data_IF_449355637210
#
_entry.id   IF_449355637210
#
_cell.length_a   1.000
_cell.length_b   1.000
_cell.length_c   1.000
_cell.angle_alpha   90.00
_cell.angle_beta   90.00
_cell.angle_gamma   90.00
#
_symmetry.space_group_name_H-M   'P 1'
#
loop_
_entity.id
_entity.type
_entity.pdbx_description
1 polymer ?
#
# COMPACT_ATOMS: atom_id res chain seq x y z
N UNK A 1 -23.37 9.92 5.64
CA UNK A 1 -21.59 10.02 5.58
C UNK A 1 -21.51 10.04 3.88
N UNK A 2 -19.74 9.92 4.04
CA UNK A 2 -19.08 9.37 2.86
C UNK A 2 -18.52 7.94 3.05
N UNK A 3 -19.09 6.47 2.80
CA UNK A 3 -18.75 5.20 3.46
C UNK A 3 -17.30 4.54 2.88
N UNK A 4 -16.61 5.17 1.80
CA UNK A 4 -16.41 4.27 0.88
C UNK A 4 -14.71 5.39 0.78
N UNK A 5 -13.62 4.87 1.09
CA UNK A 5 -12.43 5.34 0.74
C UNK A 5 -11.31 4.29 -0.30
N UNK A 6 -10.56 5.18 -0.91
CA UNK A 6 -9.70 4.36 -1.27
C UNK A 6 -7.81 4.61 -1.12
N UNK A 7 -7.17 3.61 -0.72
CA UNK A 7 -5.81 3.45 -0.57
C UNK A 7 -5.02 4.59 -1.32
N UNK A 8 -3.98 5.44 -1.09
CA UNK A 8 -3.40 6.31 -1.13
C UNK A 8 -4.14 7.29 -2.04
N UNK A 9 -5.45 7.55 -1.80
CA UNK A 9 -6.42 8.69 -2.26
C UNK A 9 -6.56 9.32 -1.20
N UNK A 10 -6.79 10.82 -0.84
CA UNK A 10 -7.56 11.96 0.05
C UNK A 10 -8.98 11.81 0.19
N UNK A 11 -9.39 10.57 1.24
CA UNK A 11 -10.27 10.80 1.63
C UNK A 11 -10.73 12.03 2.60
N UNK A 12 -12.07 12.88 2.18
CA UNK A 12 -12.44 13.78 2.76
C UNK A 12 -14.41 13.90 2.97
N UNK A 13 -15.08 14.15 4.20
CA UNK A 13 -16.10 14.34 4.20
C UNK A 13 -16.49 15.60 5.36
N UNK A 14 -17.07 16.33 4.52
CA UNK A 14 -17.94 17.67 5.02
C UNK A 14 -18.49 17.27 5.99
N UNK A 15 -18.84 17.45 7.30
CA UNK A 15 -20.29 17.54 8.26
C UNK A 15 -20.95 18.72 7.87
N UNK A 16 -22.18 18.53 8.52
CA UNK A 16 -22.94 20.07 8.79
C UNK A 16 -24.04 19.72 9.88
N UNK A 17 -24.10 20.58 10.95
CA UNK A 17 -24.88 20.40 11.75
C UNK A 17 -25.89 21.47 11.89
N UNK A 18 -26.55 21.54 12.77
CA UNK A 18 -27.67 22.68 13.12
C UNK A 18 -28.41 22.09 14.19
N UNK A 19 -28.57 23.15 14.67
CA UNK A 19 -29.48 23.55 15.46
C UNK A 19 -31.21 24.01 15.90
N UNK A 20 -31.96 23.72 16.37
CA UNK A 20 -33.17 24.44 16.35
C UNK A 20 -33.17 26.37 17.38
N UNK A 21 -32.20 25.98 17.94
CA UNK A 21 -32.15 27.16 19.21
C UNK A 21 -31.11 28.11 18.78
N UNK A 22 -31.82 29.51 18.19
CA UNK A 22 -30.86 30.44 17.49
C UNK A 22 -30.01 31.00 18.37
N UNK A 23 -28.57 31.10 18.38
CA UNK A 23 -27.41 31.06 18.77
C UNK A 23 -26.68 30.30 19.52
N UNK A 24 -27.23 28.95 19.25
CA UNK A 24 -25.87 27.86 19.81
C UNK A 24 -24.98 27.45 19.40
N UNK A 25 -23.89 27.36 19.79
CA UNK A 25 -22.55 27.16 19.16
C UNK A 25 -22.34 25.63 19.38
N UNK A 26 -22.42 24.71 18.09
CA UNK A 26 -22.69 23.46 17.84
C UNK A 26 -20.88 22.72 17.97
N UNK A 27 -20.45 22.19 18.89
CA UNK A 27 -19.19 21.24 18.76
C UNK A 27 -19.33 20.17 18.12
N UNK A 28 -18.18 19.70 17.67
CA UNK A 28 -17.88 18.62 17.16
C UNK A 28 -16.76 17.73 17.59
N UNK A 29 -16.97 16.46 17.52
CA UNK A 29 -16.39 15.75 18.35
C UNK A 29 -16.20 14.32 17.80
N UNK A 30 -14.87 13.53 17.98
CA UNK A 30 -15.16 11.91 17.58
C UNK A 30 -15.42 11.60 19.07
N UNK A 31 -16.23 10.22 19.25
CA UNK A 31 -17.11 9.70 20.36
C UNK A 31 -16.20 8.42 20.79
N UNK A 32 -15.36 8.24 19.45
CA UNK A 32 -14.54 6.61 19.53
C UNK A 32 -12.78 7.00 19.11
N UNK A 33 -12.09 6.46 19.55
CA UNK A 33 -10.53 6.95 18.73
C UNK A 33 -11.06 6.56 17.24
N UNK A 34 -10.22 7.61 16.68
CA UNK A 34 -10.33 7.03 15.09
C UNK A 34 -9.28 6.43 14.27
N UNK A 35 -9.58 5.64 13.62
CA UNK A 35 -8.06 5.40 12.60
C UNK A 35 -7.17 5.99 12.52
N UNK A 36 -6.13 5.60 12.76
CA UNK A 36 -4.65 6.52 12.56
C UNK A 36 -4.52 7.31 11.42
N UNK A 37 -5.49 6.97 10.32
CA UNK A 37 -5.40 8.06 9.15
C UNK A 37 -6.24 9.02 9.22
N UNK A 38 -6.87 8.83 10.14
CA UNK A 38 -8.08 9.77 10.38
C UNK A 38 -8.05 10.95 10.94
N UNK A 39 -8.50 12.22 10.46
CA UNK A 39 -8.25 13.83 11.28
C UNK A 39 -9.92 14.20 11.33
N UNK A 40 -10.14 14.24 12.52
CA UNK A 40 -11.46 15.65 12.54
C UNK A 40 -11.06 16.84 13.08
N UNK A 41 -11.49 17.68 12.28
CA UNK A 41 -11.57 18.93 12.57
C UNK A 41 -12.90 19.81 12.63
N UNK A 42 -13.01 20.12 13.66
CA UNK A 42 -14.41 21.45 13.80
C UNK A 42 -14.09 22.61 13.22
N UNK A 43 -15.04 23.14 12.71
CA UNK A 43 -14.41 24.72 12.13
C UNK A 43 -14.90 25.83 13.01
N UNK A 44 -15.52 25.67 13.85
CA UNK A 44 -16.06 26.15 15.06
C UNK A 44 -17.28 26.81 14.46
N UNK A 45 -17.49 26.79 13.25
CA UNK A 45 -18.85 27.45 12.51
C UNK A 45 -20.27 26.22 12.24
N UNK A 46 -20.74 25.50 13.24
CA UNK A 46 -21.60 24.46 13.09
C UNK A 46 -21.09 23.24 11.91
N UNK A 47 -19.74 23.56 11.62
CA UNK A 47 -19.58 22.42 10.66
C UNK A 47 -17.94 21.61 10.57
N UNK A 48 -17.89 20.83 10.57
CA UNK A 48 -16.61 19.76 10.23
C UNK A 48 -15.89 19.38 9.53
N UNK A 49 -14.76 18.91 9.46
CA UNK A 49 -14.50 17.67 8.31
C UNK A 49 -13.65 16.33 8.85
N UNK A 50 -13.94 15.81 8.59
CA UNK A 50 -13.11 14.58 8.78
C UNK A 50 -12.49 14.41 7.43
N UNK A 51 -11.03 13.90 7.36
CA UNK A 51 -10.06 13.57 6.30
C UNK A 51 -8.81 13.13 6.72
N UNK A 52 -8.16 12.38 5.34
CA UNK A 52 -7.01 11.23 5.70
C UNK A 52 -6.81 10.71 4.30
N UNK A 53 -5.72 10.00 4.79
CA UNK A 53 -4.99 9.73 3.28
C UNK A 53 -4.76 8.11 3.96
N UNK A 54 -5.28 7.20 3.49
CA UNK A 54 -5.57 5.40 3.97
C UNK A 54 -4.12 5.10 3.22
N UNK A 55 -3.50 4.26 3.93
CA UNK A 55 -2.33 3.39 3.53
C UNK A 55 -2.39 1.71 3.05
N UNK A 56 -1.94 1.17 3.10
CA UNK A 56 -2.01 -0.42 2.68
C UNK A 56 -2.67 -0.79 3.86
N UNK A 57 -1.68 -0.56 5.38
CA UNK A 57 -2.07 -1.31 6.18
C UNK A 57 -3.60 -1.39 6.99
N UNK A 58 -4.08 -0.01 6.14
CA UNK A 58 -5.42 0.98 6.14
C UNK A 58 -6.83 0.16 5.33
N UNK A 59 -6.40 -1.06 5.15
CA UNK A 59 -7.32 -1.31 4.25
C UNK A 59 -8.45 -2.49 4.78
N UNK A 60 -9.72 -1.98 4.36
CA UNK A 60 -10.55 -2.61 5.06
C UNK A 60 -11.75 -1.53 6.03
N UNK A 61 -12.70 -2.17 6.89
CA UNK A 61 -13.60 -1.80 7.36
C UNK A 61 -13.37 -1.24 8.66
N UNK A 62 -13.46 0.30 9.03
CA UNK A 62 -13.00 1.73 9.86
C UNK A 62 -13.95 1.84 10.52
N UNK A 63 -14.38 1.88 12.04
CA UNK A 63 -16.00 2.23 12.27
C UNK A 63 -15.99 3.33 13.01
N UNK A 64 -16.85 4.97 12.54
CA UNK A 64 -16.51 6.29 13.10
C UNK A 64 -17.86 6.35 13.65
N UNK A 65 -17.60 7.11 15.00
CA UNK A 65 -18.81 7.74 15.90
C UNK A 65 -18.43 9.31 16.20
N UNK A 66 -18.97 9.75 15.15
CA UNK A 66 -18.68 11.19 15.58
C UNK A 66 -19.87 11.69 16.38
N UNK A 67 -19.86 13.08 17.17
CA UNK A 67 -20.86 13.11 18.60
C UNK A 67 -21.21 15.02 17.94
N UNK A 68 -21.77 15.72 17.58
CA UNK A 68 -22.33 17.09 18.13
C UNK A 68 -22.56 17.63 18.98
N UNK A 69 -22.43 18.21 20.21
CA UNK A 69 -22.66 19.06 21.24
C UNK A 69 -23.10 20.48 20.99
N UNK A 70 -24.29 20.53 21.58
CA UNK A 70 -24.69 22.38 21.69
C UNK A 70 -23.85 22.63 23.21
N UNK A 71 -24.25 24.00 23.36
CA UNK A 71 -24.01 24.84 24.39
C UNK A 71 -24.87 24.42 25.39
N UNK A 72 -25.89 24.13 25.62
CA UNK A 72 -26.54 23.16 27.06
C UNK A 72 -26.11 21.67 27.08
N UNK A 73 -25.50 21.04 26.55
CA UNK A 73 -25.19 19.88 26.89
C UNK A 73 -25.42 18.81 25.99
N UNK A 74 -26.59 18.94 25.57
CA UNK A 74 -27.61 17.99 24.62
C UNK A 74 -27.07 17.71 23.69
N UNK A 75 -27.17 16.34 22.53
CA UNK A 75 -26.16 16.01 21.71
C UNK A 75 -26.76 15.10 20.60
N UNK A 76 -26.27 14.93 19.71
CA UNK A 76 -26.69 13.62 18.46
C UNK A 76 -25.27 13.45 17.89
N UNK A 77 -25.49 11.98 17.62
CA UNK A 77 -24.18 10.32 17.26
C UNK A 77 -24.69 10.54 15.58
N UNK A 78 -23.62 10.67 14.60
CA UNK A 78 -23.63 9.58 13.43
C UNK A 78 -22.73 8.74 13.83
N UNK A 79 -23.27 7.54 13.68
CA UNK A 79 -22.01 6.07 13.64
C UNK A 79 -22.10 5.65 12.00
N UNK A 80 -21.14 5.60 11.40
CA UNK A 80 -20.82 5.17 9.69
C UNK A 80 -19.71 3.91 10.04
N UNK A 81 -19.88 3.04 9.07
CA UNK A 81 -18.06 2.65 8.97
C UNK A 81 -17.56 3.27 7.59
N UNK A 82 -16.43 3.37 7.49
CA UNK A 82 -15.56 3.70 6.06
C UNK A 82 -15.16 2.15 5.56
N UNK A 83 -14.64 1.74 4.44
CA UNK A 83 -14.81 0.51 3.84
C UNK A 83 -13.33 1.19 3.02
N UNK A 84 -12.14 1.24 2.92
CA UNK A 84 -10.93 1.24 2.25
C UNK A 84 -10.96 0.25 1.55
N UNK A 85 -11.06 0.49 0.32
CA UNK A 85 -10.56 -0.65 -0.72
C UNK A 85 -9.08 -0.60 -0.96
N UNK A 86 -8.41 -1.42 -1.48
CA UNK A 86 -7.03 -1.79 -1.49
C UNK A 86 -6.77 -1.16 -3.12
N UNK A 87 -5.65 -0.52 -3.38
CA UNK A 87 -5.18 -0.01 -5.12
C UNK A 87 -4.08 -1.29 -4.93
N UNK A 88 -3.60 -1.85 -5.90
CA UNK A 88 -2.25 -3.02 -5.94
C UNK A 88 -1.22 -2.09 -6.23
N UNK A 89 -0.56 -2.36 -5.63
CA UNK A 89 1.18 -2.25 -5.08
C UNK A 89 2.23 -3.19 -6.39
N UNK A 90 3.09 -2.48 -6.71
CA UNK A 90 4.23 -3.34 -7.63
C UNK A 90 4.60 -4.00 -6.16
N UNK A 91 5.15 -5.08 -6.40
CA UNK A 91 6.08 -5.97 -5.77
C UNK A 91 7.75 -5.37 -5.75
N UNK A 92 8.64 -5.70 -4.55
CA UNK A 92 9.60 -5.43 -4.57
C UNK A 92 10.78 -5.64 -4.78
N UNK A 93 12.07 -6.27 -5.11
CA UNK A 93 13.32 -7.10 -4.89
C UNK A 93 13.21 -6.95 -3.12
N UNK A 94 13.48 -7.93 -2.68
CA UNK A 94 14.25 -7.80 -1.24
C UNK A 94 15.37 -8.59 -1.38
N UNK A 95 16.21 -9.10 -2.31
CA UNK A 95 17.29 -9.98 -2.75
C UNK A 95 18.49 -8.61 -3.35
N UNK A 96 19.54 -9.04 -2.65
CA UNK A 96 20.69 -7.97 -3.44
C UNK A 96 20.84 -9.01 -4.52
N UNK A 97 21.37 -8.00 -5.60
CA UNK A 97 21.94 -8.65 -6.66
C UNK A 97 23.29 -9.63 -6.69
N UNK A 98 23.89 -10.59 -7.14
CA UNK A 98 24.93 -11.35 -7.39
C UNK A 98 25.61 -10.64 -8.58
N UNK A 99 26.66 -9.70 -8.49
CA UNK A 99 26.82 -9.33 -9.84
C UNK A 99 28.44 -9.63 -10.03
N UNK A 100 28.75 -10.34 -9.53
CA UNK A 100 30.04 -11.64 -9.93
C UNK A 100 30.01 -12.77 -10.08
N UNK A 101 30.95 -13.48 -11.17
CA UNK A 101 31.06 -14.96 -11.02
C UNK A 101 32.17 -15.34 -11.40
N UNK A 102 32.89 -16.39 -10.98
CA UNK A 102 34.04 -17.07 -10.98
C UNK A 102 33.97 -17.76 -12.19
N UNK A 103 34.86 -17.64 -13.05
CA UNK A 103 35.18 -18.62 -14.22
C UNK A 103 35.25 -20.03 -13.89
N UNK A 104 34.77 -20.95 -14.17
CA UNK A 104 35.29 -22.76 -13.71
C UNK A 104 34.31 -22.81 -11.96
N UNK A 105 33.76 -21.32 -11.65
CA UNK A 105 33.00 -21.67 -10.70
C UNK A 105 31.23 -21.68 -10.70
N UNK A 106 30.33 -22.37 -10.05
CA UNK A 106 29.15 -22.79 -9.83
C UNK A 106 28.95 -21.08 -9.39
N UNK A 107 27.92 -20.40 -10.31
CA UNK A 107 27.29 -19.41 -10.25
C UNK A 107 25.98 -19.49 -9.45
N UNK A 108 25.51 -19.15 -8.18
CA UNK A 108 23.54 -19.53 -8.20
C UNK A 108 23.15 -17.83 -7.85
N UNK A 109 22.07 -17.32 -8.09
CA UNK A 109 20.75 -16.57 -7.32
C UNK A 109 19.79 -16.94 -6.87
N UNK A 110 19.07 -16.84 -6.14
CA UNK A 110 17.64 -16.94 -5.89
C UNK A 110 17.39 -15.32 -5.57
N UNK A 111 16.19 -15.11 -6.34
CA UNK A 111 15.85 -14.01 -6.47
C UNK A 111 14.77 -14.04 -5.12
N UNK A 112 14.89 -12.88 -4.49
CA UNK A 112 13.60 -12.68 -3.44
C UNK A 112 12.49 -11.80 -3.76
N UNK A 113 11.26 -11.25 -3.46
CA UNK A 113 10.66 -10.14 -3.73
C UNK A 113 8.94 -10.59 -2.70
N UNK A 114 8.59 -9.16 -1.88
CA UNK A 114 7.66 -8.99 -1.55
C UNK A 114 6.88 -8.00 -2.06
N UNK A 115 5.90 -8.33 -1.88
CA UNK A 115 4.24 -7.56 -2.21
C UNK A 115 3.97 -6.95 -1.18
N UNK A 116 3.42 -5.86 -0.70
CA UNK A 116 2.74 -5.22 0.66
C UNK A 116 1.03 -5.25 0.39
N UNK A 117 0.33 -5.58 -0.77
CA UNK A 117 -0.57 -5.92 -1.04
C UNK A 117 -1.24 -7.52 -0.46
N UNK A 118 -1.92 -7.91 0.75
CA UNK A 118 -2.51 -8.99 1.48
C UNK A 118 -2.68 -9.69 0.14
N UNK A 119 -2.25 -11.68 0.18
CA UNK A 119 -2.61 -12.33 -1.05
C UNK A 119 -2.22 -12.38 -2.42
N UNK A 120 -1.12 -11.79 -2.51
CA UNK A 120 -0.42 -11.58 -3.92
C UNK A 120 0.18 -12.82 -4.72
N UNK A 121 0.08 -13.52 -5.11
CA UNK A 121 0.89 -14.66 -5.78
C UNK A 121 2.10 -13.66 -6.65
N UNK A 122 3.01 -14.14 -6.52
CA UNK A 122 4.46 -13.56 -7.30
C UNK A 122 4.98 -14.58 -7.91
N UNK A 123 5.01 -14.12 -9.54
CA UNK A 123 5.57 -15.09 -10.46
C UNK A 123 7.03 -14.19 -11.24
N UNK A 124 7.97 -15.14 -10.95
CA UNK A 124 9.23 -14.61 -11.04
C UNK A 124 9.93 -15.39 -13.30
N UNK A 125 10.44 -14.65 -13.74
CA UNK A 125 10.76 -14.83 -14.70
C UNK A 125 12.15 -14.02 -15.04
N UNK A 126 13.01 -14.72 -16.06
CA UNK A 126 14.03 -14.03 -16.34
C UNK A 126 14.23 -13.79 -17.87
N UNK A 127 13.98 -12.32 -18.48
CA UNK A 127 13.56 -12.17 -19.57
C UNK A 127 14.85 -12.08 -20.68
N UNK A 128 16.15 -12.04 -19.68
CA UNK A 128 17.38 -11.62 -20.58
C UNK A 128 18.55 -12.38 -20.23
N UNK A 129 19.14 -13.46 -20.55
CA UNK A 129 19.62 -14.44 -19.48
C UNK A 129 21.09 -14.22 -21.16
N UNK A 130 22.40 -14.45 -20.17
CA UNK A 130 23.57 -15.03 -21.48
C UNK A 130 23.49 -16.97 -21.33
N UNK A 131 23.96 -17.47 -22.41
CA UNK A 131 23.99 -18.50 -22.93
C UNK A 131 24.39 -19.58 -21.57
N UNK A 132 25.06 -19.29 -20.93
CA UNK A 132 25.80 -20.22 -19.59
C UNK A 132 25.14 -20.04 -18.38
N UNK A 133 23.81 -19.34 -18.37
CA UNK A 133 23.02 -19.23 -17.55
C UNK A 133 21.77 -19.76 -17.74
N UNK A 134 21.09 -20.38 -16.83
CA UNK A 134 19.73 -20.67 -16.70
C UNK A 134 18.42 -20.15 -15.53
N UNK A 135 17.35 -20.41 -16.12
CA UNK A 135 16.66 -20.19 -14.99
C UNK A 135 15.64 -21.50 -14.78
N UNK A 136 15.24 -21.62 -13.57
CA UNK A 136 14.70 -22.96 -13.09
C UNK A 136 13.28 -23.16 -12.76
N UNK A 137 12.29 -22.06 -13.35
CA UNK A 137 11.40 -21.25 -13.89
C UNK A 137 10.79 -21.63 -12.18
N UNK A 138 11.32 -21.05 -11.27
CA UNK A 138 11.26 -20.89 -10.13
C UNK A 138 11.22 -19.61 -9.86
N UNK A 139 12.22 -19.35 -9.18
CA UNK A 139 13.07 -18.09 -8.72
C UNK A 139 14.78 -18.16 -8.80
N UNK A 140 15.16 -18.83 -9.49
CA UNK A 140 16.58 -19.34 -9.27
C UNK A 140 17.93 -18.84 -10.41
N UNK A 141 18.15 -18.16 -10.78
CA UNK A 141 19.32 -18.41 -11.57
C UNK A 141 20.80 -19.19 -11.47
N UNK A 142 21.16 -20.14 -12.60
CA UNK A 142 22.70 -20.74 -12.25
C UNK A 142 23.08 -20.96 -12.95
N UNK A 143 24.22 -21.07 -13.29
CA UNK A 143 25.24 -21.58 -14.50
C UNK A 143 26.70 -21.98 -13.83
N UNK A 144 27.53 -22.16 -14.85
CA UNK A 144 28.95 -22.33 -14.28
C UNK A 144 29.56 -21.78 -16.15
N UNK A 145 30.00 -20.26 -15.81
CA UNK A 145 30.73 -19.49 -16.73
C UNK A 145 32.16 -20.82 -17.26
N UNK A 146 32.39 -20.66 -18.70
CA UNK A 146 33.60 -21.15 -19.00
C UNK A 146 34.61 -19.76 -19.44
N UNK A 147 36.20 -20.25 -19.61
CA UNK A 147 36.94 -19.14 -19.93
C UNK A 147 36.52 -18.53 -21.58
N UNK A 148 35.37 -18.87 -22.04
CA UNK A 148 34.72 -18.28 -22.96
C UNK A 148 33.60 -16.40 -22.97
N UNK A 149 33.52 -17.31 -21.39
CA UNK A 149 32.36 -16.13 -20.83
C UNK A 149 33.13 -15.37 -19.80
N UNK A 150 34.49 -15.29 -19.91
CA UNK A 150 35.10 -14.20 -19.48
C UNK A 150 34.70 -12.32 -19.61
N UNK A 151 34.13 -11.65 -18.97
CA UNK A 151 33.96 -10.46 -19.23
C UNK A 151 32.23 -10.13 -18.55
N UNK A 152 31.96 -8.84 -19.14
CA UNK A 152 30.16 -8.18 -18.69
C UNK A 152 29.40 -9.14 -19.27
N UNK A 153 27.84 -9.50 -18.79
CA UNK A 153 27.27 -10.06 -18.91
C UNK A 153 25.65 -9.23 -18.78
N UNK A 154 24.67 -8.61 -19.28
CA UNK A 154 23.57 -8.59 -19.24
C UNK A 154 22.49 -9.14 -18.64
N UNK A 155 22.17 -9.64 -17.87
CA UNK A 155 20.93 -10.50 -17.14
C UNK A 155 19.71 -9.63 -16.79
N UNK A 156 18.60 -9.98 -17.03
CA UNK A 156 17.32 -9.11 -16.62
C UNK A 156 16.50 -9.73 -15.78
N UNK A 157 16.29 -9.90 -14.28
CA UNK A 157 15.00 -10.22 -14.05
C UNK A 157 13.68 -9.84 -13.80
N UNK A 158 12.75 -10.19 -13.71
CA UNK A 158 11.32 -9.41 -13.37
C UNK A 158 10.47 -10.40 -12.40
N UNK A 159 9.61 -9.53 -11.58
CA UNK A 159 8.59 -10.35 -10.45
C UNK A 159 7.71 -9.60 -11.28
N UNK A 160 5.85 -10.24 -10.95
CA UNK A 160 5.16 -9.61 -11.45
C UNK A 160 4.06 -10.34 -10.43
N UNK A 161 3.20 -9.49 -10.21
CA UNK A 161 2.36 -9.78 -9.47
C UNK A 161 1.45 -10.60 -10.09
N UNK A 162 -0.29 -10.72 -9.33
CA UNK A 162 -1.75 -11.52 -10.35
C UNK A 162 -2.56 -10.08 -10.42
N UNK A 163 -1.90 -9.09 -10.51
CA UNK A 163 -2.57 -8.06 -10.85
C UNK A 163 -1.83 -7.20 -12.36
N UNK A 164 -0.78 -7.88 -12.54
CA UNK A 164 0.54 -7.17 -13.60
C UNK A 164 1.19 -6.05 -13.21
N UNK A 165 1.30 -5.65 -12.05
CA UNK A 165 2.10 -5.24 -11.08
C UNK A 165 3.66 -5.54 -11.19
N UNK A 166 5.04 -5.10 -11.78
CA UNK A 166 5.87 -5.58 -11.84
C UNK A 166 7.20 -4.71 -11.19
N UNK A 167 8.71 -5.25 -11.29
CA UNK A 167 9.44 -4.86 -10.95
C UNK A 167 10.50 -5.54 -11.48
N UNK A 168 11.86 -4.76 -11.59
CA UNK A 168 12.65 -5.40 -12.22
C UNK A 168 14.12 -5.61 -11.46
N UNK A 169 14.82 -6.34 -12.12
CA UNK A 169 16.20 -6.04 -11.17
C UNK A 169 17.18 -6.43 -12.66
N UNK A 170 18.30 -5.70 -12.51
CA UNK A 170 19.36 -5.96 -13.45
C UNK A 170 20.46 -6.09 -13.04
N UNK A 171 21.20 -6.95 -13.85
CA UNK A 171 22.69 -7.31 -12.95
C UNK A 171 23.62 -7.59 -14.32
#
# INVERSE_FOLDING_TARGET
AITEATEDILYSYSIISSDVDAGDSLVITASTILPGWLELVDNGDSTGTLKGTPENGDVGDHAVVLRVTDGSGDFDIQSFIITVENTNDAPVFTSEAITAAVEDAEYSYTMVAEDVDEGDELTYTAPSLPDWLTFDDSNTISGTPTNDNVGDHAVVLLVTDNFDGTAEQSL
#
